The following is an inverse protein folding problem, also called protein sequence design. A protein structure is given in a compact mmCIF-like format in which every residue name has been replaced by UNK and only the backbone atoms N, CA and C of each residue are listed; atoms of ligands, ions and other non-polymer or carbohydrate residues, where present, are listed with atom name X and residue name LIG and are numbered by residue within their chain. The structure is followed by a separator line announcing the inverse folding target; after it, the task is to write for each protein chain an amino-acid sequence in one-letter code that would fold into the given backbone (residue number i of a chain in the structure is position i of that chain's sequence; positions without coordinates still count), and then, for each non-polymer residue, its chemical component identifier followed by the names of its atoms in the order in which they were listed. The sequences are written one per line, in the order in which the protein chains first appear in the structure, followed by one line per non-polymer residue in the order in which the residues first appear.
data_IF_249761604870
#
_entry.id   IF_249761604870
#
_cell.length_a   1.000
_cell.length_b   1.000
_cell.length_c   1.000
_cell.angle_alpha   90.00
_cell.angle_beta   90.00
_cell.angle_gamma   90.00
#
_symmetry.space_group_name_H-M   'P 1'
#
loop_
_entity.id
_entity.type
_entity.pdbx_description
1 polymer ?
#
# COMPACT_ATOMS: atom_id res chain seq x y z
N UNK A 1 -2.34 18.50 -12.31
CA UNK A 1 -1.42 19.16 -11.30
C UNK A 1 -2.29 19.17 -9.98
N UNK A 2 -1.40 18.38 -8.98
CA UNK A 2 -1.47 17.62 -7.29
C UNK A 2 -0.84 19.32 -6.58
N UNK A 3 -1.86 19.92 -5.67
CA UNK A 3 -1.37 21.11 -5.18
C UNK A 3 -1.60 20.93 -3.36
N UNK A 4 -1.19 21.10 -2.52
CA UNK A 4 -0.96 21.43 -1.08
C UNK A 4 -0.99 23.23 -1.05
N UNK A 5 -2.29 23.34 0.12
CA UNK A 5 -1.99 25.20 0.11
C UNK A 5 -2.23 25.12 1.60
N UNK A 6 -0.98 25.42 2.07
CA UNK A 6 -0.21 25.87 3.81
C UNK A 6 -0.73 27.28 4.46
N UNK A 7 -1.45 26.81 5.49
CA UNK A 7 -2.24 28.18 6.22
C UNK A 7 -1.25 28.66 7.09
N UNK A 8 -0.61 30.33 7.19
CA UNK A 8 0.43 30.71 8.30
C UNK A 8 1.68 29.84 8.31
N UNK A 9 1.85 29.24 7.33
CA UNK A 9 3.52 28.39 7.21
C UNK A 9 3.36 26.80 8.07
N UNK A 10 1.88 26.67 8.26
CA UNK A 10 1.95 25.24 8.95
C UNK A 10 1.15 24.52 7.85
N UNK A 11 2.25 23.34 7.94
CA UNK A 11 2.16 22.13 6.94
C UNK A 11 1.30 21.11 7.72
N UNK A 12 1.07 21.45 8.93
CA UNK A 12 -0.17 20.31 9.53
C UNK A 12 -1.68 20.77 9.33
N UNK A 13 -1.49 22.63 9.24
CA UNK A 13 -2.78 23.20 8.52
C UNK A 13 -2.83 23.39 7.09
N UNK A 14 -3.21 22.38 6.22
CA UNK A 14 -3.07 22.41 4.91
C UNK A 14 -4.55 21.96 4.23
N UNK A 15 -4.47 22.28 2.84
CA UNK A 15 -5.32 21.85 1.84
C UNK A 15 -4.83 21.15 0.63
N UNK A 16 -5.32 20.05 0.91
CA UNK A 16 -5.16 19.27 -0.63
C UNK A 16 -6.04 18.97 -1.58
N UNK A 17 -5.84 19.95 -2.67
CA UNK A 17 -6.49 19.98 -4.05
C UNK A 17 -6.13 18.89 -4.80
N UNK A 18 -6.79 17.58 -4.97
CA UNK A 18 -6.01 16.73 -5.99
C UNK A 18 -7.34 16.19 -7.07
N UNK A 19 -7.18 17.11 -7.89
CA UNK A 19 -8.02 16.81 -8.94
C UNK A 19 -7.97 15.48 -9.87
N UNK A 20 -8.71 15.30 -10.16
CA UNK A 20 -8.95 13.86 -11.45
C UNK A 20 -9.81 14.68 -12.36
N UNK A 21 -9.88 13.52 -13.61
CA UNK A 21 -10.34 13.53 -14.30
C UNK A 21 -11.46 12.46 -14.13
N UNK A 22 -12.99 12.63 -14.59
CA UNK A 22 -14.13 11.95 -14.24
C UNK A 22 -13.68 10.65 -14.97
N UNK A 23 -13.89 9.48 -14.39
CA UNK A 23 -14.05 8.25 -14.51
C UNK A 23 -15.28 8.25 -15.54
N UNK A 24 -15.25 7.56 -16.95
CA UNK A 24 -16.24 7.57 -17.36
C UNK A 24 -16.77 6.03 -17.80
N UNK A 25 -15.86 5.09 -17.11
CA UNK A 25 -15.66 4.00 -17.58
C UNK A 25 -16.12 2.99 -16.63
N UNK A 26 -17.79 3.61 -16.28
CA UNK A 26 -17.98 2.30 -14.90
C UNK A 26 -18.83 1.32 -15.36
N UNK A 27 -17.35 0.19 -14.44
CA UNK A 27 -17.72 -1.12 -14.44
C UNK A 27 -19.32 -1.57 -14.65
N UNK A 28 -19.46 -2.38 -15.42
CA UNK A 28 -20.97 -3.39 -14.58
C UNK A 28 -20.68 -4.82 -14.78
N UNK A 29 -21.24 -5.56 -14.01
CA UNK A 29 -21.27 -7.26 -14.01
C UNK A 29 -21.90 -8.00 -13.01
N UNK A 30 -21.57 -9.07 -13.04
CA UNK A 30 -21.63 -9.92 -11.62
C UNK A 30 -20.76 -9.74 -10.85
N UNK A 31 -19.30 -9.66 -11.70
CA UNK A 31 -18.26 -9.56 -10.62
C UNK A 31 -17.80 -8.32 -10.31
N UNK A 32 -18.71 -7.49 -10.69
CA UNK A 32 -18.67 -5.93 -9.72
C UNK A 32 -19.25 -5.74 -8.35
N UNK A 33 -18.77 -5.01 -7.58
CA UNK A 33 -18.90 -4.55 -6.32
C UNK A 33 -18.51 -2.85 -6.89
N UNK A 34 -20.45 -2.39 -6.80
CA UNK A 34 -20.26 -1.46 -7.05
C UNK A 34 -21.00 -0.43 -6.11
N UNK A 35 -20.17 0.98 -5.11
CA UNK A 35 -20.21 1.92 -4.56
C UNK A 35 -20.49 3.18 -4.77
N UNK A 36 -21.79 3.54 -4.90
CA UNK A 36 -22.24 4.94 -5.47
C UNK A 36 -22.48 5.50 -4.33
N UNK A 37 -22.23 7.22 -4.70
CA UNK A 37 -22.77 8.62 -3.88
C UNK A 37 -22.89 8.03 -2.79
N UNK A 38 -22.15 8.46 -1.43
CA UNK A 38 -22.89 8.64 -0.39
C UNK A 38 -21.83 7.53 0.78
N UNK A 39 -22.12 7.12 2.24
CA UNK A 39 -20.93 6.90 2.99
C UNK A 39 -21.90 5.15 2.79
N UNK A 40 -20.55 4.14 2.83
CA UNK A 40 -21.01 2.73 2.88
C UNK A 40 -20.17 1.93 4.14
N UNK A 41 -20.96 1.54 5.16
CA UNK A 41 -20.00 0.86 6.32
C UNK A 41 -19.85 -0.52 5.64
N UNK A 42 -19.06 -0.95 5.05
CA UNK A 42 -18.28 -1.93 4.20
C UNK A 42 -17.51 -2.92 5.15
N UNK A 43 -17.58 -2.52 6.03
CA UNK A 43 -16.51 -3.37 7.03
C UNK A 43 -15.34 -4.15 7.05
N UNK A 44 -15.06 -5.14 6.81
CA UNK A 44 -13.98 -6.06 6.24
C UNK A 44 -14.30 -7.07 4.74
N UNK A 45 -14.31 -5.79 3.89
CA UNK A 45 -14.45 -6.80 2.72
C UNK A 45 -12.96 -7.75 2.45
N UNK A 46 -13.71 -9.49 2.36
CA UNK A 46 -12.90 -10.46 2.30
C UNK A 46 -13.02 -10.54 0.60
N UNK A 47 -12.04 -11.17 0.02
CA UNK A 47 -11.56 -12.17 -1.60
C UNK A 47 -10.74 -12.67 -1.28
N UNK A 48 -11.14 -13.94 -1.23
CA UNK A 48 -10.23 -15.28 -1.05
C UNK A 48 -10.35 -16.40 -2.36
N UNK A 49 -9.47 -16.88 -3.15
CA UNK A 49 -9.64 -17.88 -3.86
C UNK A 49 -10.57 -17.16 -5.33
N UNK A 50 -10.56 -15.98 -5.34
CA UNK A 50 -11.62 -15.61 -6.38
C UNK A 50 -10.39 -15.14 -8.03
N UNK A 51 -11.46 -14.41 -9.37
CA UNK A 51 -10.36 -13.93 -10.28
C UNK A 51 -11.63 -13.11 -10.71
N UNK A 52 -10.69 -11.91 -11.42
CA UNK A 52 -11.93 -10.98 -12.11
C UNK A 52 -12.82 -9.97 -11.40
N UNK A 53 -12.62 -10.18 -9.77
CA UNK A 53 -13.68 -9.18 -9.23
C UNK A 53 -12.94 -8.01 -9.18
N UNK A 54 -13.78 -6.91 -9.42
CA UNK A 54 -13.84 -5.62 -9.24
C UNK A 54 -14.54 -5.19 -8.31
N UNK A 55 -13.78 -3.86 -7.46
CA UNK A 55 -14.79 -3.06 -6.38
C UNK A 55 -14.34 -1.71 -7.16
N UNK A 56 -15.37 -1.05 -7.44
CA UNK A 56 -15.67 0.06 -7.81
C UNK A 56 -16.24 1.63 -6.52
N UNK A 57 -15.48 2.21 -6.57
CA UNK A 57 -16.09 3.55 -5.65
C UNK A 57 -16.04 4.35 -6.59
N UNK A 58 -17.24 4.97 -6.76
CA UNK A 58 -17.94 5.92 -8.10
C UNK A 58 -17.48 7.83 -6.90
N UNK A 59 -17.73 8.29 -7.80
CA UNK A 59 -17.63 9.64 -7.30
C UNK A 59 -18.37 9.99 -6.22
N UNK A 60 -17.84 10.80 -5.23
CA UNK A 60 -18.94 10.99 -4.02
C UNK A 60 -18.88 9.49 -3.06
N UNK A 61 -18.13 8.39 -3.55
CA UNK A 61 -18.65 7.20 -2.32
C UNK A 61 -17.77 7.30 -1.64
N UNK A 62 -18.31 7.54 -0.12
CA UNK A 62 -17.04 7.54 0.79
C UNK A 62 -17.25 5.96 1.56
N UNK A 63 -16.36 4.68 1.45
CA UNK A 63 -16.32 3.53 1.71
C UNK A 63 -15.48 3.03 3.09
N UNK A 64 -16.26 3.17 4.17
CA UNK A 64 -15.66 2.60 5.72
C UNK A 64 -15.40 0.93 5.76
N UNK A 65 -14.06 0.85 6.19
CA UNK A 65 -13.97 -0.55 6.56
C UNK A 65 -12.15 -0.69 6.24
N UNK A 66 -12.02 -1.80 5.94
CA UNK A 66 -10.64 -2.84 5.23
C UNK A 66 -10.83 -3.40 4.31
N UNK A 67 -9.90 -4.17 3.54
CA UNK A 67 -9.63 -5.06 2.38
C UNK A 67 -8.77 -6.29 3.13
N UNK A 68 -8.97 -7.26 3.00
CA UNK A 68 -8.35 -9.21 2.80
C UNK A 68 -8.46 -9.41 2.10
N UNK A 69 -7.85 -9.52 1.00
CA UNK A 69 -7.47 -10.03 -0.30
C UNK A 69 -6.72 -11.50 -0.21
N UNK A 70 -6.56 -12.41 -0.73
CA UNK A 70 -5.83 -13.94 -0.39
C UNK A 70 -5.63 -14.82 -1.66
N UNK A 71 -5.07 -14.94 -2.43
CA UNK A 71 -4.73 -15.89 -3.59
C UNK A 71 -5.95 -15.80 -4.71
N UNK A 72 -6.15 -14.15 -4.75
CA UNK A 72 -7.01 -13.91 -6.37
C UNK A 72 -6.02 -12.78 -7.25
N UNK A 73 -6.64 -13.43 -8.23
CA UNK A 73 -5.95 -13.25 -9.54
C UNK A 73 -7.05 -12.07 -10.15
N UNK A 74 -6.08 -11.16 -10.87
CA UNK A 74 -7.11 -10.34 -11.59
C UNK A 74 -8.17 -8.97 -11.22
N UNK A 75 -7.78 -8.98 -9.93
CA UNK A 75 -8.72 -7.88 -8.70
C UNK A 75 -8.08 -6.81 -9.18
N UNK A 76 -9.62 -6.19 -9.46
CA UNK A 76 -9.06 -4.39 -9.69
C UNK A 76 -9.51 -3.48 -8.50
N UNK A 77 -9.33 -2.62 -7.95
CA UNK A 77 -9.98 -2.00 -7.00
C UNK A 77 -9.75 -0.03 -7.75
N UNK A 78 -10.95 -0.06 -8.13
CA UNK A 78 -10.92 1.86 -9.07
C UNK A 78 -12.23 2.44 -8.28
N UNK A 79 -12.12 3.53 -8.95
CA UNK A 79 -12.75 5.01 -9.41
C UNK A 79 -12.28 5.89 -8.49
N UNK A 80 -13.41 6.94 -8.13
CA UNK A 80 -13.10 8.42 -7.50
C UNK A 80 -13.22 8.73 -6.63
N UNK A 81 -14.16 6.97 -5.68
CA UNK A 81 -14.55 7.66 -4.12
C UNK A 81 -13.29 7.46 -3.03
N UNK A 82 -13.51 7.36 -2.09
CA UNK A 82 -12.85 7.51 -0.63
C UNK A 82 -12.72 6.07 0.03
N UNK A 83 -12.01 5.45 0.13
CA UNK A 83 -11.62 4.09 0.85
C UNK A 83 -11.14 4.95 2.17
N UNK A 84 -11.71 4.52 3.23
CA UNK A 84 -11.69 5.22 4.69
C UNK A 84 -11.35 4.16 5.85
N UNK A 85 -10.02 3.96 6.68
CA UNK A 85 -10.30 3.08 7.72
C UNK A 85 -10.88 3.82 9.29
N UNK A 86 -11.19 4.59 9.63
CA UNK A 86 -11.47 5.74 10.51
C UNK A 86 -12.53 4.93 11.42
N UNK A 87 -12.87 3.86 11.15
CA UNK A 87 -13.71 2.88 12.16
C UNK A 87 -12.96 1.91 12.97
N UNK A 88 -11.70 1.57 12.60
CA UNK A 88 -10.40 1.13 13.07
C UNK A 88 -9.70 1.69 13.80
N UNK A 89 -9.33 0.72 14.51
CA UNK A 89 -8.53 0.92 16.28
C UNK A 89 -7.31 0.85 15.50
N UNK A 90 -6.06 2.30 15.74
CA UNK A 90 -5.18 2.79 15.51
C UNK A 90 -4.30 2.12 16.13
N UNK A 91 -3.23 0.92 15.42
CA UNK A 91 -2.32 0.27 16.22
C UNK A 91 -2.97 -1.09 16.44
N UNK A 92 -4.38 -1.47 16.73
CA UNK A 92 -4.78 -2.44 17.03
C UNK A 92 -4.41 -3.71 16.25
N UNK A 93 -3.30 -4.59 16.74
CA UNK A 93 -3.15 -5.54 15.87
C UNK A 93 -2.56 -5.62 14.61
N UNK A 94 -1.69 -4.81 14.20
CA UNK A 94 -1.08 -3.79 13.56
C UNK A 94 -1.59 -4.31 11.73
N UNK A 95 -3.17 -3.92 12.14
CA UNK A 95 -4.15 -4.21 10.64
C UNK A 95 -3.54 -2.87 9.55
N UNK A 96 -3.04 -3.57 8.54
CA UNK A 96 -3.12 -2.63 7.61
C UNK A 96 -4.87 -2.19 6.55
N UNK A 97 -4.55 -1.24 5.97
CA UNK A 97 -6.21 -0.51 5.42
C UNK A 97 -6.16 -1.96 4.31
N UNK A 98 -5.08 -2.02 3.44
CA UNK A 98 -5.82 -2.91 2.49
C UNK A 98 -4.60 -3.78 2.50
N UNK A 99 -4.74 -5.10 2.71
CA UNK A 99 -3.96 -6.48 2.43
C UNK A 99 -3.91 -7.41 1.38
N UNK A 100 -3.04 -7.69 0.98
CA UNK A 100 -3.11 -8.81 -0.49
C UNK A 100 -2.01 -9.47 -0.07
N UNK A 101 -2.59 -10.70 -0.42
CA UNK A 101 -2.00 -11.91 -0.37
C UNK A 101 -1.62 -13.03 -1.28
N UNK A 102 -0.51 -13.11 -1.88
CA UNK A 102 -0.09 -14.14 -3.58
C UNK A 102 -1.27 -13.76 -4.21
N UNK A 103 -1.35 -12.28 -4.53
CA UNK A 103 -2.65 -11.81 -5.66
C UNK A 103 -1.39 -12.16 -6.98
N UNK A 104 -2.19 -12.41 -8.35
CA UNK A 104 -1.84 -12.37 -9.19
C UNK A 104 -3.20 -11.04 -10.51
N UNK A 105 -1.77 -10.10 -10.52
CA UNK A 105 -2.35 -9.24 -11.58
C UNK A 105 -3.49 -8.20 -10.69
N UNK A 106 -2.73 -7.76 -9.73
CA UNK A 106 -3.33 -6.66 -9.03
C UNK A 106 -3.77 -5.52 -9.55
N UNK A 107 -4.42 -4.91 -9.63
CA UNK A 107 -4.94 -3.23 -10.21
C UNK A 107 -5.55 -2.44 -9.12
N UNK A 108 -4.66 -1.14 -8.54
CA UNK A 108 -5.19 -0.29 -7.51
C UNK A 108 -5.54 1.06 -8.10
N UNK A 109 -6.24 1.80 -8.49
CA UNK A 109 -7.04 2.97 -9.68
C UNK A 109 -7.44 3.69 -8.97
N UNK A 110 -7.30 5.43 -8.69
CA UNK A 110 -7.89 6.43 -9.25
C UNK A 110 -8.41 6.92 -7.75
N UNK A 111 -8.83 5.77 -6.51
CA UNK A 111 -9.14 6.54 -5.10
C UNK A 111 -8.20 7.16 -4.46
N UNK A 112 -8.89 7.40 -3.40
CA UNK A 112 -8.38 8.52 -2.28
C UNK A 112 -8.24 7.37 -1.30
N UNK A 113 -7.28 6.97 -0.39
CA UNK A 113 -6.76 6.31 0.93
C UNK A 113 -6.61 6.94 2.23
N UNK A 114 -7.36 6.75 3.06
CA UNK A 114 -7.48 7.66 4.10
C UNK A 114 -7.54 7.05 5.64
N UNK A 115 -7.29 7.78 6.61
CA UNK A 115 -7.31 7.09 8.29
C UNK A 115 -6.74 5.89 8.39
N UNK A 116 -5.50 5.47 7.31
CA UNK A 116 -5.08 3.72 7.81
C UNK A 116 -4.89 4.01 9.30
N UNK A 117 -5.29 2.35 9.49
CA UNK A 117 -4.87 2.20 11.14
C UNK A 117 -4.09 1.70 11.75
N UNK A 118 -2.59 1.14 10.44
CA UNK A 118 -1.73 1.00 10.52
C UNK A 118 -0.85 1.25 8.83
N UNK A 119 -0.05 0.21 8.30
CA UNK A 119 0.20 0.29 6.91
C UNK A 119 -1.14 0.65 5.98
N UNK A 120 -0.66 1.34 4.96
CA UNK A 120 -1.69 1.44 4.19
C UNK A 120 -2.20 0.32 3.10
N UNK A 121 -1.03 0.14 2.27
CA UNK A 121 -1.11 -0.54 1.42
C UNK A 121 0.06 -1.72 1.81
N UNK A 122 -0.53 -2.92 2.10
CA UNK A 122 0.52 -4.36 1.95
C UNK A 122 0.46 -4.81 1.43
N UNK A 123 1.28 -5.23 0.81
CA UNK A 123 1.25 -6.25 -0.83
C UNK A 123 2.02 -7.46 -0.82
N UNK A 124 2.08 -8.63 -0.42
CA UNK A 124 3.15 -9.79 0.13
C UNK A 124 2.64 -11.16 -1.60
N UNK A 125 3.80 -11.17 -1.67
CA UNK A 125 4.02 -12.69 -2.68
C UNK A 125 3.48 -12.02 -3.53
N UNK A 126 3.02 -10.94 -3.95
CA UNK A 126 2.28 -10.88 -5.05
C UNK A 126 2.61 -10.43 -6.75
N UNK A 127 2.41 -11.01 -8.10
CA UNK A 127 2.80 -10.47 -9.12
C UNK A 127 1.92 -9.72 -10.32
N UNK A 128 2.45 -8.99 -11.00
CA UNK A 128 1.97 -8.00 -12.05
C UNK A 128 1.01 -7.14 -11.32
N UNK A 129 1.93 -6.50 -10.16
CA UNK A 129 0.88 -5.48 -9.33
C UNK A 129 1.15 -4.13 -10.21
N UNK A 130 -0.29 -3.58 -10.21
CA UNK A 130 0.03 -1.92 -11.14
C UNK A 130 -1.12 -0.95 -10.05
N UNK A 131 -0.25 0.02 -9.90
CA UNK A 131 -0.72 0.87 -8.66
C UNK A 131 -0.75 2.31 -9.33
N UNK A 132 -2.06 2.97 -10.25
CA UNK A 132 -2.36 4.07 -10.53
C UNK A 132 -2.94 5.45 -10.32
N UNK A 133 -2.72 6.74 -10.13
CA UNK A 133 -3.09 7.61 -9.45
C UNK A 133 -4.18 7.95 -8.40
N UNK A 134 -3.54 6.50 -7.48
CA UNK A 134 -3.95 7.21 -5.86
C UNK A 134 -3.44 8.36 -5.44
N UNK A 135 -4.23 8.45 -4.12
CA UNK A 135 -3.67 9.42 -3.25
C UNK A 135 -3.87 8.96 -1.90
N UNK A 136 -2.50 8.78 -1.00
CA UNK A 136 -2.89 8.47 0.30
C UNK A 136 -2.58 10.04 1.36
N UNK A 137 -3.20 9.25 2.01
CA UNK A 137 -2.93 10.51 3.72
C UNK A 137 -3.10 9.77 4.68
N UNK A 138 -1.93 9.65 5.34
CA UNK A 138 -1.87 9.05 6.74
C UNK A 138 -1.09 9.90 7.40
N UNK A 139 -1.66 10.14 8.71
CA UNK A 139 -0.89 11.05 9.94
C UNK A 139 -0.58 10.15 11.20
N UNK A 140 -0.98 9.11 10.95
CA UNK A 140 -0.31 7.99 12.69
C UNK A 140 1.11 7.43 12.54
N UNK A 141 1.71 7.07 13.43
CA UNK A 141 2.67 6.32 13.83
C UNK A 141 2.15 4.52 12.74
N UNK A 142 3.34 3.90 12.67
CA UNK A 142 3.63 3.37 10.86
C UNK A 142 2.54 3.55 10.08
N UNK A 143 2.05 4.53 9.57
CA UNK A 143 0.98 5.01 8.14
C UNK A 143 1.87 4.67 7.06
N UNK A 144 2.78 3.72 7.34
CA UNK A 144 3.33 3.87 6.29
C UNK A 144 2.23 3.69 4.53
N UNK A 145 2.75 3.94 3.23
CA UNK A 145 1.67 3.88 1.89
C UNK A 145 1.70 2.41 1.49
N UNK A 146 3.06 2.60 1.12
CA UNK A 146 2.92 1.16 0.20
C UNK A 146 3.86 0.10 0.66
N UNK A 147 3.64 -1.21 1.28
CA UNK A 147 5.06 -1.98 1.72
C UNK A 147 4.23 -3.12 0.86
N UNK A 148 5.68 -3.32 -0.07
CA UNK A 148 5.60 -4.46 -1.22
C UNK A 148 7.00 -5.53 -0.34
N UNK A 149 6.04 -6.30 -0.01
CA UNK A 149 7.00 -8.10 0.55
C UNK A 149 7.04 -8.64 -0.55
N UNK A 150 8.24 -9.24 -0.83
CA UNK A 150 8.40 -10.43 -1.38
C UNK A 150 8.11 -10.17 -3.00
N UNK A 151 7.56 -8.89 -3.83
CA UNK A 151 6.69 -9.06 -4.90
C UNK A 151 7.79 -9.00 -5.77
N UNK A 152 6.93 -9.22 -7.28
CA UNK A 152 7.43 -9.01 -8.35
C UNK A 152 6.94 -8.22 -9.76
N UNK A 153 7.26 -7.47 -10.54
CA UNK A 153 6.88 -7.09 -11.63
C UNK A 153 5.65 -5.75 -11.14
N UNK A 154 5.66 -4.83 -11.15
CA UNK A 154 5.31 -4.13 -9.82
C UNK A 154 5.33 -2.51 -10.29
N UNK A 155 4.48 -1.77 -11.08
CA UNK A 155 4.14 -0.61 -11.59
C UNK A 155 3.72 0.53 -10.83
N UNK A 156 4.03 1.52 -9.90
CA UNK A 156 3.75 2.59 -9.13
C UNK A 156 3.64 3.72 -10.18
N UNK A 157 2.58 4.33 -10.50
CA UNK A 157 2.62 5.69 -11.26
C UNK A 157 1.46 6.60 -10.90
N UNK A 158 2.12 7.99 -11.08
CA UNK A 158 1.00 9.08 -11.07
C UNK A 158 0.76 9.13 -9.82
N UNK A 159 1.15 8.65 -8.41
CA UNK A 159 0.54 8.83 -7.15
C UNK A 159 0.51 10.40 -6.42
N UNK A 160 -0.15 10.08 -5.41
CA UNK A 160 0.19 11.38 -4.24
C UNK A 160 0.64 10.44 -3.16
N UNK A 161 1.51 10.46 -2.28
CA UNK A 161 1.67 10.23 -0.91
C UNK A 161 1.78 10.89 0.18
N UNK A 162 0.96 11.62 1.04
CA UNK A 162 1.78 12.12 2.28
C UNK A 162 1.39 10.79 3.38
N UNK A 163 1.99 10.34 3.64
CA UNK A 163 2.19 9.01 5.39
C UNK A 163 3.55 10.14 6.35
N UNK A 164 2.69 9.34 7.54
CA UNK A 164 3.73 9.87 8.47
C UNK A 164 4.85 9.22 8.37
N UNK A 165 4.59 7.41 8.00
CA UNK A 165 5.85 6.50 7.91
C UNK A 165 6.52 6.81 6.73
N UNK A 166 6.88 5.67 6.26
CA UNK A 166 7.22 5.62 4.56
C UNK A 166 6.18 5.75 3.55
N UNK A 167 6.83 5.84 2.78
CA UNK A 167 6.16 6.37 1.26
C UNK A 167 5.42 4.59 0.59
N UNK A 168 7.15 4.32 0.37
CA UNK A 168 7.22 3.17 -0.65
C UNK A 168 8.20 2.31 0.35
N UNK A 169 7.88 1.03 0.37
CA UNK A 169 8.80 0.11 1.13
C UNK A 169 8.74 -1.23 0.12
N UNK A 170 10.35 -2.00 0.09
CA UNK A 170 10.57 -2.83 -0.65
C UNK A 170 11.06 -4.08 0.24
N UNK A 171 10.57 -5.03 0.49
CA UNK A 171 11.03 -5.66 1.53
C UNK A 171 10.90 -7.17 0.70
N UNK A 172 12.06 -7.89 1.36
CA UNK A 172 12.56 -9.47 1.08
C UNK A 172 13.38 -10.23 2.09
N UNK A 173 12.47 -11.15 2.17
CA UNK A 173 12.75 -11.96 3.34
C UNK A 173 12.61 -13.45 2.68
N UNK A 174 13.69 -13.94 2.81
CA UNK A 174 14.28 -15.63 2.75
C UNK A 174 13.11 -16.66 3.87
N UNK A 175 12.41 -16.95 3.44
CA UNK A 175 11.11 -17.72 3.70
C UNK A 175 11.06 -19.34 2.91
N UNK A 176 12.12 -19.94 2.97
CA UNK A 176 12.09 -21.25 2.77
C UNK A 176 11.67 -22.25 3.30
N UNK A 177 10.43 -23.01 3.24
CA UNK A 177 10.24 -23.98 4.24
C UNK A 177 11.33 -24.02 5.21
N UNK A 178 12.24 -24.32 5.23
CA UNK A 178 13.97 -25.28 5.88
C UNK A 178 13.69 -23.70 7.27
N UNK A 179 13.43 -22.82 6.73
CA UNK A 179 14.24 -21.22 7.32
C UNK A 179 12.75 -21.48 8.17
N UNK A 180 11.45 -21.26 7.73
CA UNK A 180 10.42 -20.91 8.48
C UNK A 180 10.38 -22.29 9.78
N UNK A 181 10.43 -23.94 9.16
CA UNK A 181 10.63 -24.88 9.80
C UNK A 181 11.60 -24.53 11.58
N UNK A 182 13.08 -23.99 11.04
CA UNK A 182 14.02 -23.63 11.84
C UNK A 182 13.72 -22.72 12.62
N UNK A 183 12.86 -21.94 12.15
CA UNK A 183 12.75 -20.90 13.46
C UNK A 183 10.96 -20.67 13.74
N UNK A 184 10.30 -21.84 13.69
CA UNK A 184 9.20 -22.16 14.44
C UNK A 184 9.36 -22.95 15.78
N UNK A 185 8.71 -22.57 16.73
CA UNK A 185 8.82 -23.17 18.11
C UNK A 185 7.77 -24.26 18.42
N UNK A 186 8.14 -24.97 19.07
CA UNK A 186 7.38 -25.93 20.04
C UNK A 186 5.80 -25.59 19.87
N UNK A 187 5.59 -24.69 19.97
CA UNK A 187 3.80 -23.44 20.60
C UNK A 187 3.45 -22.99 18.96
N UNK A 188 4.29 -23.43 18.23
CA UNK A 188 3.83 -22.96 16.49
C UNK A 188 3.90 -21.71 16.67
N UNK A 189 4.75 -21.05 17.76
CA UNK A 189 5.10 -19.27 17.08
C UNK A 189 6.25 -18.83 16.52
N UNK A 190 6.75 -17.72 16.00
CA UNK A 190 8.18 -17.74 15.41
C UNK A 190 8.70 -17.20 16.13
N UNK A 191 9.94 -17.68 16.20
CA UNK A 191 11.70 -17.18 16.64
C UNK A 191 11.66 -16.18 16.04
N UNK A 192 11.38 -15.31 14.65
CA UNK A 192 11.78 -14.35 14.23
C UNK A 192 10.52 -13.97 13.62
N UNK A 193 10.23 -12.86 13.86
CA UNK A 193 8.46 -12.31 13.79
C UNK A 193 8.28 -12.03 12.54
N UNK A 194 9.54 -11.78 11.33
CA UNK A 194 9.37 -11.50 10.16
C UNK A 194 8.27 -12.54 9.41
N UNK A 195 8.38 -14.15 9.70
CA UNK A 195 8.10 -14.85 9.32
C UNK A 195 6.62 -14.92 9.06
N UNK A 196 6.18 -14.30 10.26
CA UNK A 196 4.32 -14.32 9.93
C UNK A 196 4.36 -13.50 8.79
N UNK A 197 4.66 -12.69 8.29
CA UNK A 197 4.37 -12.08 7.04
C UNK A 197 4.50 -12.55 5.81
N UNK A 198 5.41 -13.92 5.42
CA UNK A 198 5.86 -14.81 4.62
C UNK A 198 5.16 -15.59 4.16
N UNK A 199 5.17 -16.50 5.88
CA UNK A 199 5.05 -17.69 6.00
C UNK A 199 3.64 -17.76 4.78
N UNK A 200 3.57 -19.22 3.71
CA UNK A 200 2.65 -19.72 2.46
C UNK A 200 3.17 -18.86 1.34
N UNK A 201 3.46 -18.08 1.31
CA UNK A 201 3.91 -17.82 0.04
C UNK A 201 3.95 -18.31 -1.09
N UNK A 202 3.96 -18.29 -1.99
CA UNK A 202 4.00 -18.83 -3.67
C UNK A 202 5.85 -18.67 -3.62
N UNK A 203 5.85 -17.81 -3.45
CA UNK A 203 7.36 -17.15 -4.55
C UNK A 203 7.63 -15.75 -3.45
N UNK A 204 9.10 -16.02 -3.37
CA UNK A 204 10.00 -14.68 -2.62
C UNK A 204 11.57 -13.98 -3.88
N UNK A 205 10.56 -13.93 -4.51
CA UNK A 205 11.49 -13.19 -5.67
C UNK A 205 10.76 -11.51 -5.96
N UNK A 206 12.32 -10.53 -5.97
CA UNK A 206 11.99 -9.41 -5.48
C UNK A 206 12.49 -8.81 -6.52
N UNK A 207 11.38 -8.69 -7.80
CA UNK A 207 12.05 -7.82 -9.05
C UNK A 207 11.36 -7.01 -9.74
N UNK A 208 11.92 -6.20 -10.81
CA UNK A 208 11.21 -5.73 -11.87
C UNK A 208 10.30 -4.35 -11.09
N UNK A 209 10.77 -3.92 -10.59
CA UNK A 209 10.06 -2.69 -9.85
C UNK A 209 10.16 -1.21 -10.34
N UNK A 210 8.84 -0.76 -10.76
CA UNK A 210 8.73 0.92 -11.85
C UNK A 210 8.09 1.65 -11.03
N UNK A 211 8.70 2.71 -10.22
CA UNK A 211 8.14 3.53 -9.27
C UNK A 211 8.24 5.12 -10.26
N UNK A 212 7.15 5.98 -10.76
CA UNK A 212 7.35 7.02 -11.72
C UNK A 212 6.64 8.13 -11.41
N UNK A 213 7.06 9.06 -11.87
CA UNK A 213 5.91 10.49 -11.62
C UNK A 213 5.08 10.12 -10.88
N UNK A 214 5.55 9.91 -9.60
CA UNK A 214 4.74 10.22 -8.28
C UNK A 214 5.05 11.42 -7.33
N UNK A 215 4.56 12.24 -6.28
CA UNK A 215 4.60 12.97 -5.92
C UNK A 215 4.99 12.46 -4.40
N UNK A 216 6.19 12.67 -3.35
CA UNK A 216 6.01 12.09 -1.77
C UNK A 216 6.26 12.83 -0.88
N UNK A 217 5.40 12.37 0.17
CA UNK A 217 5.70 13.67 0.99
C UNK A 217 5.83 12.54 2.26
N UNK A 218 7.09 12.38 2.93
CA UNK A 218 6.97 11.32 3.87
C UNK A 218 7.14 12.31 5.51
N UNK A 219 5.76 12.24 6.61
CA UNK A 219 6.43 13.75 7.62
C UNK A 219 7.65 13.38 9.18
N UNK A 220 7.48 11.55 8.67
CA UNK A 220 8.83 10.93 9.62
C UNK A 220 9.78 10.08 9.44
N UNK A 221 9.74 9.49 8.09
CA UNK A 221 10.54 8.35 7.64
C UNK A 221 11.02 8.64 6.14
N UNK A 222 10.71 7.69 5.12
CA UNK A 222 11.34 7.82 4.04
C UNK A 222 10.81 8.11 3.02
N UNK A 223 10.37 8.85 2.06
CA UNK A 223 9.83 8.66 0.57
C UNK A 223 10.16 6.93 -0.01
N UNK A 224 10.94 6.70 -0.34
CA UNK A 224 11.59 5.39 -1.21
C UNK A 224 12.22 4.77 -0.37
N UNK A 225 12.16 3.72 0.05
CA UNK A 225 12.73 2.69 0.91
C UNK A 225 13.17 1.21 0.50
N UNK A 226 14.35 0.90 0.24
CA UNK A 226 14.87 -0.59 -0.32
C UNK A 226 15.26 -1.33 0.52
N UNK A 227 15.06 -2.62 1.11
CA UNK A 227 15.97 -3.50 2.11
C UNK A 227 15.40 -3.28 3.71
N UNK A 228 14.34 -2.52 3.82
CA UNK A 228 14.86 -2.64 5.21
C UNK A 228 13.67 -3.90 5.89
N UNK A 229 13.86 -4.64 6.92
CA UNK A 229 13.61 -5.60 7.49
C UNK A 229 14.13 -6.85 6.81
N UNK A 230 14.82 -6.29 5.53
CA UNK A 230 14.75 -7.56 4.64
C UNK A 230 16.43 -8.55 5.01
N UNK A 231 16.40 -10.01 4.84
CA UNK A 231 17.21 -10.76 5.16
C UNK A 231 16.68 -11.91 4.03
N UNK A 232 18.35 -11.90 3.53
CA UNK A 232 18.52 -12.83 2.72
C UNK A 232 18.59 -12.81 0.72
N UNK A 233 17.59 -12.50 0.47
CA UNK A 233 17.58 -12.50 -1.10
C UNK A 233 18.00 -11.11 -1.82
N UNK A 234 17.89 -11.49 -3.14
CA UNK A 234 18.76 -10.64 -3.66
C UNK A 234 17.49 -9.30 -4.80
N UNK A 235 17.63 -8.08 -4.34
CA UNK A 235 16.82 -7.19 -5.14
C UNK A 235 17.16 -6.87 -6.78
N UNK A 236 16.49 -7.29 -7.50
CA UNK A 236 17.22 -6.98 -9.16
C UNK A 236 16.13 -6.09 -9.86
N UNK A 237 16.01 -5.17 -10.48
CA UNK A 237 16.10 -4.40 -11.45
C UNK A 237 14.78 -3.78 -10.44
N UNK A 238 15.18 -2.82 -9.88
CA UNK A 238 13.90 -1.68 -8.65
C UNK A 238 14.36 -0.36 -9.71
N UNK A 239 13.38 0.99 -10.19
CA UNK A 239 13.57 2.07 -10.82
C UNK A 239 12.79 2.65 -10.08
N UNK A 240 13.04 3.97 -9.37
CA UNK A 240 12.57 5.00 -9.43
C UNK A 240 13.21 6.44 -9.69
N UNK A 241 12.02 6.91 -10.56
CA UNK A 241 12.32 8.13 -11.28
C UNK A 241 11.37 8.83 -12.00
N UNK A 242 11.80 9.85 -12.06
CA UNK A 242 10.28 11.13 -12.57
C UNK A 242 9.64 11.40 -11.67
N UNK A 243 10.36 11.52 -10.15
CA UNK A 243 9.33 11.33 -8.91
C UNK A 243 9.88 13.06 -8.32
N UNK A 244 8.90 13.33 -7.53
CA UNK A 244 8.69 14.38 -7.28
C UNK A 244 8.74 13.99 -5.06
N UNK A 245 9.71 14.77 -4.63
CA UNK A 245 9.66 14.34 -2.92
C UNK A 245 9.39 16.16 -2.46
N UNK A 246 8.28 16.39 -1.97
CA UNK A 246 8.06 17.69 -1.41
C UNK A 246 8.82 17.87 -0.08
N UNK A 247 8.54 16.66 0.77
CA UNK A 247 9.10 16.82 2.00
C UNK A 247 9.87 15.54 2.44
N UNK A 248 10.65 15.47 3.30
CA UNK A 248 11.40 14.30 4.13
C UNK A 248 11.65 14.60 5.29
N UNK A 249 10.95 14.66 6.36
CA UNK A 249 11.43 15.15 7.81
C UNK A 249 11.85 13.82 8.12
N UNK A 250 12.94 13.70 9.08
CA UNK A 250 13.69 12.52 10.25
C UNK A 250 14.19 13.98 11.60
N UNK A 251 13.33 13.64 12.45
CA UNK A 251 13.26 14.78 13.60
C UNK A 251 14.38 13.63 14.60
N UNK A 252 14.65 12.49 14.23
CA UNK A 252 15.37 11.38 15.53
C UNK A 252 16.69 11.17 14.38
N UNK A 253 17.19 11.84 13.46
CA UNK A 253 18.50 11.69 12.62
C UNK A 253 19.03 10.11 12.85
N UNK A 254 18.21 8.64 12.63
CA UNK A 254 18.27 7.60 12.78
C UNK A 254 18.71 7.07 11.07
N UNK A 255 17.81 7.74 10.26
CA UNK A 255 18.21 7.25 8.61
C UNK A 255 17.99 8.69 7.89
N UNK A 256 18.97 9.30 7.46
CA UNK A 256 18.68 10.88 6.78
C UNK A 256 18.68 10.10 5.16
N UNK A 257 17.69 10.91 4.80
CA UNK A 257 17.78 11.08 3.14
C UNK A 257 16.35 10.37 2.69
N UNK A 258 16.13 10.77 1.71
CA UNK A 258 14.61 10.81 0.75
C UNK A 258 13.99 9.54 0.75
N UNK A 259 15.45 9.12 0.24
CA UNK A 259 15.70 7.39 -0.76
C UNK A 259 16.66 6.96 0.53
N UNK A 260 16.55 5.61 0.90
CA UNK A 260 17.72 4.40 1.63
C UNK A 260 17.37 3.24 1.14
N UNK A 261 18.94 2.67 0.99
CA UNK A 261 19.09 1.61 0.53
C UNK A 261 19.85 0.34 1.25
N UNK A 262 19.14 -0.52 2.18
CA UNK A 262 19.51 -1.06 3.47
C UNK A 262 20.31 -2.41 3.16
#
# INVERSE_FOLDING_TARGET
QKVSVEFDDNRMENLFILPDLPDTAIPMGANVTYFGPGVHNAGVIRIANESGRILYLDEGAVVLGRIEAENAANLTIRGRGVFCSSQEDHGAGRRPQMEFRNCDNLKIEGILLRDTPNWTLKIVGSTGVHIDNIKEIGWIMNSDGMDFICCRDVLVENTFQRNYDDNVTIKAFNATPEYIASHTNTDGSYSDGAIWMVAGLRDFEVCNYEIRNCVFWADKAHNMLVGPEARGIAFRNIRFHDNIVLENRQDDGIYPGAMAVM
#
